data_IF_636701862550
#
_entry.id   IF_636701862550
#
_cell.length_a   1.000
_cell.length_b   1.000
_cell.length_c   1.000
_cell.angle_alpha   90.00
_cell.angle_beta   90.00
_cell.angle_gamma   90.00
#
_symmetry.space_group_name_H-M   'P 1'
#
loop_
_entity.id
_entity.type
_entity.pdbx_description
1 polymer ?
#
# COMPACT_ATOMS: atom_id res chain seq x y z
N UNK A 1 20.72 -12.48 3.83
CA UNK A 1 18.97 -12.76 3.51
C UNK A 1 18.18 -13.35 2.93
N UNK A 2 18.93 -14.24 1.92
CA UNK A 2 17.96 -15.42 0.76
C UNK A 2 17.43 -14.54 0.00
N UNK A 3 17.71 -13.53 -0.59
CA UNK A 3 16.99 -12.63 -1.61
C UNK A 3 15.59 -11.96 -1.52
N UNK A 4 14.84 -11.07 -2.09
CA UNK A 4 14.16 -10.42 -2.23
C UNK A 4 12.92 -11.37 -1.96
N UNK A 5 12.92 -12.95 -2.13
CA UNK A 5 11.76 -13.82 -2.20
C UNK A 5 11.94 -13.89 -0.52
N UNK A 6 12.66 -14.58 0.01
CA UNK A 6 13.31 -14.85 1.18
C UNK A 6 12.68 -13.16 2.20
N UNK A 7 13.07 -12.28 2.19
CA UNK A 7 13.13 -11.36 3.02
C UNK A 7 11.75 -10.63 2.75
N UNK A 8 10.50 -11.33 1.93
CA UNK A 8 9.21 -10.52 1.91
C UNK A 8 8.64 -11.55 2.75
N UNK A 9 9.48 -12.57 3.39
CA UNK A 9 8.56 -13.40 4.36
C UNK A 9 8.78 -12.60 5.68
N UNK A 10 9.05 -11.68 5.89
CA UNK A 10 9.51 -11.23 7.24
C UNK A 10 9.88 -9.45 7.34
N UNK A 11 10.04 -8.71 6.08
CA UNK A 11 10.14 -7.46 6.30
C UNK A 11 9.57 -7.32 4.53
N UNK A 12 8.62 -6.14 5.08
CA UNK A 12 7.90 -5.63 3.25
C UNK A 12 8.11 -4.22 2.98
N UNK A 13 8.32 -3.32 1.83
CA UNK A 13 8.52 -1.96 1.52
C UNK A 13 7.42 -1.57 1.01
N UNK A 14 7.38 -0.36 1.77
CA UNK A 14 5.81 0.21 0.45
C UNK A 14 5.64 1.38 0.27
N UNK A 15 6.29 1.94 -0.83
CA UNK A 15 6.09 3.69 -1.84
C UNK A 15 4.64 3.63 -1.52
N UNK A 16 4.80 4.99 -0.65
CA UNK A 16 3.67 5.77 -0.60
C UNK A 16 3.97 7.19 -2.51
N UNK A 17 3.59 7.02 -2.85
CA UNK A 17 3.81 8.15 -3.69
C UNK A 17 3.72 9.05 -3.49
N UNK A 18 4.39 10.74 -3.94
CA UNK A 18 4.03 11.93 -3.71
C UNK A 18 4.20 12.20 -2.26
N UNK A 19 4.16 11.18 -1.26
CA UNK A 19 4.08 11.77 -0.02
C UNK A 19 5.91 12.44 0.18
N UNK A 20 5.43 13.84 1.13
CA UNK A 20 6.82 14.15 1.69
C UNK A 20 7.52 13.32 3.05
N UNK A 21 8.26 13.89 3.49
CA UNK A 21 8.74 13.34 4.99
C UNK A 21 7.52 13.34 6.00
N UNK A 22 7.12 11.85 6.39
CA UNK A 22 6.44 11.05 7.14
C UNK A 22 4.76 11.60 6.40
N UNK A 23 4.60 12.49 6.28
CA UNK A 23 3.05 13.27 5.99
C UNK A 23 2.91 14.32 4.92
N UNK A 24 1.70 14.23 3.88
CA UNK A 24 1.27 15.34 3.02
C UNK A 24 2.33 14.71 1.82
N UNK A 25 2.82 16.57 1.34
CA UNK A 25 2.38 16.56 -0.01
C UNK A 25 1.19 16.12 -1.20
N UNK A 26 1.29 15.99 -2.38
CA UNK A 26 0.28 15.59 -3.29
C UNK A 26 -0.05 14.37 -3.71
N UNK A 27 -0.09 14.07 -2.57
CA UNK A 27 -0.33 12.20 -1.97
C UNK A 27 -0.98 11.93 -1.01
N UNK A 28 -1.50 10.18 -1.25
CA UNK A 28 -2.70 9.67 -0.46
C UNK A 28 -1.42 9.17 0.92
N UNK A 29 -1.27 10.22 2.23
CA UNK A 29 -0.59 9.85 3.18
C UNK A 29 -1.17 9.45 4.58
N UNK A 30 -2.54 8.96 4.32
CA UNK A 30 -3.18 8.26 5.17
C UNK A 30 -3.66 7.04 5.30
N UNK A 31 -3.00 6.02 5.69
CA UNK A 31 -3.14 4.54 5.78
C UNK A 31 -2.80 4.18 7.19
N UNK A 32 -3.26 2.96 7.64
CA UNK A 32 -2.66 1.48 8.82
C UNK A 32 -1.94 0.44 8.60
N UNK A 33 -1.12 1.02 8.54
CA UNK A 33 0.52 -0.17 8.59
C UNK A 33 0.59 -0.59 9.75
N UNK A 34 -0.26 0.00 11.08
CA UNK A 34 0.40 -0.46 12.45
C UNK A 34 -0.74 -2.06 12.76
N UNK A 35 -1.78 -2.01 12.08
CA UNK A 35 -2.69 -3.29 12.53
C UNK A 35 -2.23 -4.18 11.37
N UNK A 36 -2.16 -3.76 10.18
CA UNK A 36 -1.62 -3.80 9.46
C UNK A 36 -0.56 -5.26 9.37
N UNK A 37 0.72 -4.73 10.31
CA UNK A 37 1.70 -5.01 11.32
C UNK A 37 1.86 -6.38 12.38
N UNK A 38 0.39 -5.78 13.26
CA UNK A 38 -0.67 -6.67 14.32
C UNK A 38 -0.81 -7.93 13.77
N UNK A 39 -1.54 -7.88 12.95
CA UNK A 39 -2.16 -8.75 11.91
C UNK A 39 -0.89 -9.95 11.90
N UNK A 40 -0.30 -9.18 11.05
CA UNK A 40 0.88 -10.03 10.05
C UNK A 40 1.80 -11.25 11.77
N UNK A 41 2.19 -9.87 12.75
CA UNK A 41 2.73 -11.17 13.95
C UNK A 41 2.00 -11.59 14.55
N UNK A 42 0.68 -11.45 14.54
CA UNK A 42 -0.22 -12.47 15.65
C UNK A 42 -1.17 -13.55 15.02
N UNK A 43 -1.20 -13.24 13.53
CA UNK A 43 -1.74 -14.34 12.58
C UNK A 43 -1.34 -14.53 11.89
N UNK A 44 0.33 -14.46 11.66
CA UNK A 44 0.87 -15.05 10.03
C UNK A 44 0.02 -14.29 9.17
N UNK A 45 -0.56 -13.61 9.18
CA UNK A 45 -0.97 -12.49 7.77
C UNK A 45 -0.35 -11.81 7.13
N UNK A 46 0.54 -11.58 6.37
CA UNK A 46 1.43 -10.51 5.94
C UNK A 46 0.24 -9.82 4.73
N UNK A 47 0.58 -8.45 5.07
CA UNK A 47 -0.45 -7.87 3.97
C UNK A 47 0.26 -7.87 2.57
N UNK A 48 -0.94 -8.01 1.65
CA UNK A 48 -0.77 -8.06 0.41
C UNK A 48 -0.86 -6.66 -0.13
N UNK A 49 -1.38 -5.90 0.57
CA UNK A 49 -1.81 -4.31 0.12
C UNK A 49 -2.45 -3.18 1.30
N UNK A 50 -2.11 -2.36 1.43
CA UNK A 50 -2.88 -1.21 2.50
C UNK A 50 -3.37 -0.01 1.82
N UNK A 51 -4.50 -0.19 2.42
CA UNK A 51 -5.73 1.16 1.40
C UNK A 51 -4.68 2.47 2.43
N UNK A 52 -4.63 3.51 1.14
CA UNK A 52 -4.19 5.04 1.40
C UNK A 52 -5.13 5.62 0.74
N UNK A 53 -5.31 6.50 1.60
CA UNK A 53 -6.39 8.23 0.99
C UNK A 53 -5.73 9.28 2.02
N UNK A 54 -6.18 10.47 1.25
CA UNK A 54 -5.47 11.64 1.91
C UNK A 54 -6.27 12.76 1.44
N UNK A 55 -5.78 14.07 2.23
CA UNK A 55 -6.91 14.99 2.46
C UNK A 55 -6.22 15.92 0.56
N UNK A 56 -5.51 15.27 0.23
CA UNK A 56 -4.88 16.38 -1.14
C UNK A 56 -5.85 15.89 -2.17
N UNK A 57 -6.24 14.58 -2.60
CA UNK A 57 -7.15 13.73 -3.39
C UNK A 57 -8.37 13.37 -2.45
N UNK A 58 -9.34 14.28 -2.16
CA UNK A 58 -10.71 14.01 -1.16
C UNK A 58 -11.35 12.56 -2.33
N UNK A 59 -11.42 11.74 -1.23
CA UNK A 59 -12.61 10.60 -2.08
C UNK A 59 -11.38 9.94 -2.91
N UNK A 60 -10.43 9.96 -3.25
CA UNK A 60 -9.41 9.14 -3.85
C UNK A 60 -8.84 7.91 -3.05
N UNK A 61 -8.58 6.80 -3.50
CA UNK A 61 -8.08 5.51 -2.50
C UNK A 61 -7.62 4.66 -3.55
N UNK A 62 -6.13 4.15 -2.95
CA UNK A 62 -5.06 3.87 -3.73
C UNK A 62 -4.76 2.53 -2.67
N UNK A 63 -4.44 0.59 -3.17
CA UNK A 63 -3.65 0.02 -2.27
C UNK A 63 -2.15 0.48 -2.25
N UNK A 64 -1.68 0.51 -1.50
CA UNK A 64 -0.14 0.75 -1.35
C UNK A 64 0.09 -0.77 -1.50
N UNK A 65 1.79 -1.18 -2.31
CA UNK A 65 1.60 -2.60 -2.25
C UNK A 65 2.81 -3.22 -2.26
N UNK A 66 3.65 -3.93 -1.78
CA UNK A 66 5.14 -4.24 -1.19
C UNK A 66 5.88 -4.24 -2.58
N UNK A 67 6.89 -4.41 -2.55
CA UNK A 67 7.61 -3.90 -3.54
C UNK A 67 8.09 -5.11 -3.85
N UNK A 68 8.50 -5.40 -5.05
CA UNK A 68 8.51 -4.44 -6.42
C UNK A 68 7.02 -3.94 -7.03
N UNK A 69 5.85 -4.53 -6.65
CA UNK A 69 5.02 -4.28 -6.84
C UNK A 69 3.80 -3.02 -6.82
N UNK A 70 3.30 -2.34 -7.87
CA UNK A 70 2.59 -1.28 -8.01
C UNK A 70 1.22 -1.45 -8.00
N UNK A 71 0.82 -0.38 -8.00
CA UNK A 71 -0.82 0.03 -7.47
C UNK A 71 -0.97 -0.35 -9.47
N UNK A 72 -1.61 -1.14 -10.23
CA UNK A 72 -2.12 -0.64 -11.70
C UNK A 72 -3.44 -0.98 -11.83
N UNK A 73 -3.91 0.11 -12.67
CA UNK A 73 -5.45 0.44 -12.77
C UNK A 73 -5.80 -1.20 -13.76
N UNK A 74 -7.02 -1.74 -13.06
CA UNK A 74 -7.49 -2.90 -13.29
C UNK A 74 -8.19 -2.61 -15.51
N UNK A 75 -8.11 -0.83 -15.75
CA UNK A 75 -8.58 -0.70 -16.70
C UNK A 75 -10.13 -0.50 -16.78
N UNK A 76 -11.24 -0.82 -15.50
CA UNK A 76 -12.35 -0.86 -15.47
C UNK A 76 -13.17 -0.15 -14.16
N UNK A 77 -14.19 0.41 -14.10
CA UNK A 77 -14.34 0.55 -12.96
C UNK A 77 -14.54 2.02 -12.39
N UNK A 78 -14.29 2.33 -10.81
CA UNK A 78 -14.42 3.97 -10.88
C UNK A 78 -12.63 4.06 -10.54
N UNK A 79 -11.91 5.03 -11.53
CA UNK A 79 -10.39 5.64 -10.93
C UNK A 79 -10.10 5.87 -9.73
N UNK A 80 -10.85 6.40 -8.90
CA UNK A 80 -11.24 6.82 -7.62
C UNK A 80 -10.78 5.92 -6.98
N UNK A 81 -12.04 4.43 -6.80
CA UNK A 81 -11.84 3.72 -6.12
C UNK A 81 -10.23 2.64 -6.29
N UNK A 82 -9.76 2.51 -4.76
CA UNK A 82 -8.22 1.51 -5.00
C UNK A 82 -9.32 0.12 -5.21
N UNK A 83 -10.42 -0.76 -4.96
CA UNK A 83 -10.96 -1.83 -5.96
C UNK A 83 -10.81 -2.08 -7.12
N UNK A 84 -10.81 -1.27 -8.01
CA UNK A 84 -9.93 -1.09 -9.25
C UNK A 84 -9.01 -0.99 -9.55
N UNK A 85 -7.69 -1.70 -8.39
CA UNK A 85 -6.32 -1.67 -9.18
C UNK A 85 -6.16 -2.87 -8.54
N UNK A 86 -5.13 -3.52 -8.89
CA UNK A 86 -4.20 -4.74 -8.07
C UNK A 86 -2.84 -4.38 -8.37
N UNK A 87 -2.48 -4.96 -7.02
CA UNK A 87 -0.79 -5.04 -7.14
C UNK A 87 -0.08 -5.94 -8.13
N UNK A 88 0.66 -5.45 -8.96
CA UNK A 88 1.54 -5.81 -10.25
C UNK A 88 3.30 -5.62 -9.92
#
# INVERSE_FOLDING_TARGET
NGGAEAASKWSQFYFVPGMSHCRGGQSLDEFDLLSAMVDWVEKGTPPESVIATGKAFPQRSRPLCPYPKHAQYKGAGDPEDAKNFECR
#
